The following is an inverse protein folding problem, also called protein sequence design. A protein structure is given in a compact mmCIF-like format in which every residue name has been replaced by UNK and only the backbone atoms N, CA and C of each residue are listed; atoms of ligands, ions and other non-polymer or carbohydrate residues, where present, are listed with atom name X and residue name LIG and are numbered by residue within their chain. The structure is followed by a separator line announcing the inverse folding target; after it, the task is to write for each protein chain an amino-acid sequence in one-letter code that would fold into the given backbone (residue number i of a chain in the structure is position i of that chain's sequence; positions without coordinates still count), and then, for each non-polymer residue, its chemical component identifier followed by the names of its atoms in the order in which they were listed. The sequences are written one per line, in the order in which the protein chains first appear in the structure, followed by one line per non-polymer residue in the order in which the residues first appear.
data_IF_311433277025
#
_entry.id   IF_311433277025
#
_cell.length_a   1.000
_cell.length_b   1.000
_cell.length_c   1.000
_cell.angle_alpha   90.00
_cell.angle_beta   90.00
_cell.angle_gamma   90.00
#
_symmetry.space_group_name_H-M   'P 1'
#
loop_
_entity.id
_entity.type
_entity.pdbx_description
1 polymer ?
#
# COMPACT_ATOMS: atom_id res chain seq x y z
N UNK A 1 -9.54 9.41 12.71
CA UNK A 1 -7.79 8.85 11.76
C UNK A 1 -8.04 7.64 11.07
N UNK A 2 -6.97 8.20 10.22
CA UNK A 2 -6.83 6.95 9.04
C UNK A 2 -6.20 5.63 9.59
N UNK A 3 -7.20 4.81 9.69
CA UNK A 3 -7.02 2.98 10.22
C UNK A 3 -7.64 3.11 11.57
N UNK A 4 -8.32 4.11 12.00
CA UNK A 4 -9.48 3.97 13.16
C UNK A 4 -10.57 2.35 13.07
N UNK A 5 -11.37 2.94 11.81
CA UNK A 5 -12.59 1.74 11.21
C UNK A 5 -11.83 0.44 11.68
N UNK A 6 -10.70 0.61 10.28
CA UNK A 6 -10.14 -1.10 10.31
C UNK A 6 -9.93 -1.31 11.61
N UNK A 7 -9.01 -0.78 12.73
CA UNK A 7 -8.99 -1.45 14.24
C UNK A 7 -9.79 -1.54 14.75
N UNK A 8 -11.00 -0.87 14.82
CA UNK A 8 -12.45 -1.31 15.43
C UNK A 8 -12.52 -2.66 15.08
N UNK A 9 -12.82 -2.87 13.43
CA UNK A 9 -13.52 -3.89 12.75
C UNK A 9 -12.71 -5.14 13.59
N UNK A 10 -11.28 -4.87 13.15
CA UNK A 10 -10.37 -5.92 13.80
C UNK A 10 -10.11 -6.10 15.03
N UNK A 11 -10.54 -5.37 16.38
CA UNK A 11 -11.14 -5.68 17.63
C UNK A 11 -12.39 -6.43 18.03
N UNK A 12 -12.89 -6.15 17.06
CA UNK A 12 -14.72 -6.55 17.32
C UNK A 12 -14.69 -8.21 16.27
N UNK A 13 -13.86 -8.29 15.73
CA UNK A 13 -13.47 -9.61 15.18
C UNK A 13 -12.80 -10.27 16.15
N UNK A 14 -11.96 -10.32 16.79
CA UNK A 14 -10.84 -10.83 17.47
C UNK A 14 -12.10 -10.96 19.25
N UNK A 15 -12.97 -10.16 19.49
CA UNK A 15 -13.87 -10.41 20.46
C UNK A 15 -14.71 -11.71 20.47
N UNK A 16 -15.41 -11.72 18.91
CA UNK A 16 -16.27 -12.54 18.73
C UNK A 16 -16.04 -13.83 18.03
N UNK A 17 -14.47 -14.06 18.25
CA UNK A 17 -14.13 -14.86 18.15
C UNK A 17 -13.62 -15.61 16.24
N UNK A 18 -14.22 -14.59 15.69
CA UNK A 18 -14.12 -14.73 14.38
C UNK A 18 -12.68 -15.11 13.48
N UNK A 19 -11.82 -15.74 13.60
CA UNK A 19 -10.40 -15.62 13.70
C UNK A 19 -9.98 -15.91 12.13
N UNK A 20 -10.71 -16.91 11.45
CA UNK A 20 -10.58 -16.60 9.82
C UNK A 20 -10.72 -14.79 9.50
N UNK A 21 -11.71 -14.06 9.60
CA UNK A 21 -11.74 -12.93 9.37
C UNK A 21 -10.89 -11.52 10.19
N UNK A 22 -10.21 -11.81 10.74
CA UNK A 22 -9.54 -11.54 11.26
C UNK A 22 -7.56 -12.00 10.78
N UNK A 23 -7.63 -13.28 10.70
CA UNK A 23 -6.30 -13.72 9.18
C UNK A 23 -6.64 -13.35 8.04
N UNK A 24 -7.59 -13.04 7.63
CA UNK A 24 -7.87 -12.20 6.22
C UNK A 24 -7.37 -10.78 7.05
N UNK A 25 -8.14 -10.02 7.73
CA UNK A 25 -7.77 -8.65 7.71
C UNK A 25 -6.67 -8.32 7.79
N UNK A 26 -5.47 -9.04 8.78
CA UNK A 26 -3.80 -9.20 8.52
C UNK A 26 -3.46 -9.43 7.44
N UNK A 27 -3.87 -10.30 6.20
CA UNK A 27 -3.13 -10.57 5.24
C UNK A 27 -3.79 -9.89 4.37
N UNK A 28 -4.83 -8.86 4.15
CA UNK A 28 -5.38 -7.97 3.23
C UNK A 28 -4.48 -7.19 2.35
N UNK A 29 -3.22 -6.92 2.23
CA UNK A 29 -2.07 -6.47 1.90
C UNK A 29 -1.77 -7.51 0.59
N UNK A 30 -1.79 -9.02 0.81
CA UNK A 30 -1.38 -10.14 0.14
C UNK A 30 -2.57 -10.37 -0.72
N UNK A 31 -3.80 -9.60 -1.27
CA UNK A 31 -4.77 -10.06 -1.63
C UNK A 31 -5.41 -8.66 -2.89
N UNK A 32 -4.61 -7.54 -2.35
CA UNK A 32 -5.12 -6.25 -3.09
C UNK A 32 -3.22 -5.57 -3.50
N UNK A 33 -3.22 -5.90 -4.72
CA UNK A 33 -1.83 -5.33 -5.39
C UNK A 33 -1.65 -4.03 -5.07
N UNK A 34 -0.52 -3.36 -5.09
CA UNK A 34 -0.16 -1.87 -5.15
C UNK A 34 -1.18 -1.00 -6.22
N UNK A 35 -0.94 -1.50 -7.08
CA UNK A 35 -2.16 -1.00 -8.12
C UNK A 35 -3.41 -0.20 -8.06
N UNK A 36 -3.98 -1.31 -7.51
CA UNK A 36 -5.72 -1.54 -6.66
C UNK A 36 -5.34 -0.61 -5.46
N UNK A 37 -4.44 -0.47 -4.17
CA UNK A 37 -4.26 0.63 -3.05
C UNK A 37 -4.24 1.96 -3.79
N UNK A 38 -3.60 2.18 -4.97
CA UNK A 38 -3.45 3.29 -5.40
C UNK A 38 -4.40 3.76 -6.02
N UNK A 39 -5.81 2.89 -6.07
CA UNK A 39 -6.81 3.13 -7.16
C UNK A 39 -7.97 3.65 -5.50
N UNK A 40 -7.80 2.74 -4.54
CA UNK A 40 -8.72 3.05 -3.83
C UNK A 40 -8.47 4.21 -3.11
N UNK A 41 -7.06 4.59 -2.81
CA UNK A 41 -6.72 5.91 -2.10
C UNK A 41 -7.21 7.23 -2.90
N UNK A 42 -7.09 6.99 -4.40
CA UNK A 42 -7.77 8.17 -5.51
C UNK A 42 -9.34 8.06 -4.88
N UNK A 43 -10.05 7.16 -4.22
CA UNK A 43 -11.63 7.24 -4.24
C UNK A 43 -12.30 6.22 -5.31
N UNK A 44 -11.42 5.48 -6.30
CA UNK A 44 -12.03 5.00 -7.17
C UNK A 44 -12.65 3.65 -6.38
N UNK A 45 -14.70 3.85 -6.58
CA UNK A 45 -15.22 2.77 -5.99
C UNK A 45 -15.48 1.67 -7.24
N UNK A 46 -14.83 1.48 -8.74
CA UNK A 46 -15.26 0.66 -9.80
C UNK A 46 -14.16 -0.64 -9.36
N UNK A 47 -12.92 -0.36 -8.13
CA UNK A 47 -12.73 -1.67 -8.12
C UNK A 47 -13.07 -2.63 -7.48
N UNK A 48 -13.69 -2.29 -6.95
CA UNK A 48 -15.14 -3.07 -5.52
C UNK A 48 -15.84 -4.11 -6.86
N UNK A 49 -15.76 -4.20 -7.86
CA UNK A 49 -16.05 -5.00 -8.84
C UNK A 49 -15.20 -6.09 -9.74
N UNK A 50 -13.62 -5.43 -9.57
CA UNK A 50 -12.82 -5.95 -10.05
C UNK A 50 -11.97 -7.10 -8.83
N UNK A 51 -11.91 -6.34 -7.85
CA UNK A 51 -11.69 -7.49 -6.38
C UNK A 51 -12.46 -8.38 -6.04
N UNK A 52 -11.92 -9.81 -6.21
CA UNK A 52 -12.94 -10.72 -5.49
C UNK A 52 -12.21 -10.82 -4.06
N UNK A 53 -13.51 -10.10 -3.24
CA UNK A 53 -13.82 -9.86 -2.59
C UNK A 53 -14.60 -10.52 -1.21
N UNK A 54 -14.53 -10.75 0.02
CA UNK A 54 -15.53 -11.20 0.83
C UNK A 54 -16.66 -9.97 1.53
N UNK A 55 -17.74 -10.78 1.46
CA UNK A 55 -19.19 -10.17 0.94
C UNK A 55 -19.29 -9.21 1.90
N UNK A 56 -18.85 -9.55 3.29
CA UNK A 56 -18.07 -8.69 4.44
C UNK A 56 -17.35 -7.23 4.72
N UNK A 57 -16.90 -7.70 3.63
CA UNK A 57 -15.74 -6.29 3.85
C UNK A 57 -16.60 -5.07 2.74
N UNK A 58 -16.61 -3.87 3.76
CA UNK A 58 -17.30 -2.63 3.14
C UNK A 58 -16.10 -1.76 2.13
N UNK A 59 -16.51 -0.88 1.25
CA UNK A 59 -15.68 -0.01 0.95
C UNK A 59 -15.38 1.06 1.88
N UNK A 60 -16.21 1.28 2.92
CA UNK A 60 -15.39 1.95 3.99
C UNK A 60 -13.94 1.47 4.72
N UNK A 61 -14.18 0.07 4.73
CA UNK A 61 -13.41 -0.50 5.48
C UNK A 61 -11.99 -0.62 4.55
N UNK A 62 -12.28 -0.81 3.54
CA UNK A 62 -11.51 -1.03 2.19
C UNK A 62 -10.47 0.22 2.12
N UNK A 63 -11.07 1.19 2.20
CA UNK A 63 -10.57 2.49 2.02
C UNK A 63 -9.61 3.18 3.49
N UNK A 64 -10.63 2.87 4.59
CA UNK A 64 -9.48 3.01 6.02
C UNK A 64 -8.32 2.33 5.83
N UNK A 65 -8.53 1.13 5.65
CA UNK A 65 -7.03 0.44 5.19
C UNK A 65 -6.22 0.64 4.25
N UNK A 66 -6.55 1.17 3.42
CA UNK A 66 -5.55 1.53 2.24
C UNK A 66 -5.04 2.77 2.47
N UNK A 67 -5.82 3.74 3.00
CA UNK A 67 -4.99 4.77 3.68
C UNK A 67 -4.08 4.79 4.85
N UNK A 68 -4.16 4.13 5.74
CA UNK A 68 -2.79 3.52 6.38
C UNK A 68 -1.63 2.56 5.61
N UNK A 69 -1.70 2.25 4.55
CA UNK A 69 -0.84 1.73 3.50
C UNK A 69 0.12 3.25 3.02
N UNK A 70 1.54 3.02 3.04
CA UNK A 70 2.01 4.04 2.63
C UNK A 70 2.41 3.73 0.98
N UNK A 71 1.47 4.70 0.43
CA UNK A 71 1.83 4.34 -1.12
C UNK A 71 3.09 4.83 -1.66
N UNK A 72 3.82 3.74 -2.03
CA UNK A 72 5.60 4.11 -2.30
C UNK A 72 5.54 5.06 -3.89
N UNK A 73 5.60 6.28 -3.53
CA UNK A 73 5.48 7.42 -4.42
C UNK A 73 7.51 7.40 -4.95
N UNK A 74 7.04 7.73 -6.31
CA UNK A 74 7.90 7.89 -6.80
C UNK A 74 8.86 6.85 -8.13
N UNK A 75 9.64 6.64 -8.49
CA UNK A 75 10.56 6.22 -9.19
C UNK A 75 11.49 4.79 -8.61
N UNK A 76 11.24 4.19 -9.62
CA UNK A 76 12.09 2.84 -8.65
C UNK A 76 13.62 3.12 -9.39
N UNK A 77 14.74 3.01 -8.04
CA UNK A 77 15.96 3.30 -8.18
C UNK A 77 16.96 2.02 -8.60
N UNK A 78 17.66 2.62 -9.67
CA UNK A 78 18.57 0.62 -10.01
C UNK A 78 19.59 0.60 -9.15
N UNK A 79 20.02 1.43 -8.06
CA UNK A 79 20.62 1.08 -7.03
C UNK A 79 20.53 0.72 -6.13
N UNK A 80 18.90 1.10 -5.66
CA UNK A 80 18.55 0.51 -4.22
C UNK A 80 17.06 -0.28 -4.00
N UNK A 81 16.82 -0.46 -5.16
CA UNK A 81 15.20 -1.06 -5.34
C UNK A 81 14.06 -0.71 -4.57
N UNK A 82 14.74 0.85 -3.94
CA UNK A 82 13.70 1.52 -3.40
C UNK A 82 13.06 2.42 -4.67
N UNK A 83 11.82 2.89 -3.83
CA UNK A 83 10.96 4.17 -4.95
C UNK A 83 11.16 5.86 -4.14
N UNK A 84 11.63 6.09 -4.78
CA UNK A 84 11.89 7.38 -4.72
C UNK A 84 11.32 8.99 -5.39
N UNK A 85 11.01 10.34 -5.08
CA UNK A 85 10.60 10.95 -5.83
C UNK A 85 11.94 12.09 -6.59
N UNK A 86 12.57 12.14 -5.66
CA UNK A 86 14.04 12.94 -6.06
C UNK A 86 15.11 12.11 -6.94
N UNK A 87 15.38 12.12 -7.73
CA UNK A 87 16.54 11.62 -8.67
C UNK A 87 16.94 12.27 -9.89
N UNK A 88 17.65 11.41 -10.43
CA UNK A 88 18.78 11.77 -11.69
C UNK A 88 18.54 10.58 -12.49
N UNK A 89 17.58 11.03 -13.98
CA UNK A 89 17.89 9.81 -15.17
C UNK A 89 19.21 9.40 -15.69
N UNK A 90 19.26 8.33 -15.82
CA UNK A 90 21.34 8.11 -16.33
C UNK A 90 20.53 6.92 -17.25
N UNK A 91 20.92 7.23 -18.39
CA UNK A 91 21.22 5.90 -19.58
C UNK A 91 19.46 5.36 -19.66
N UNK A 92 18.48 5.93 -19.52
CA UNK A 92 17.06 5.40 -19.16
C UNK A 92 16.44 4.67 -17.92
N UNK A 93 17.71 4.84 -17.04
CA UNK A 93 17.54 4.08 -15.56
C UNK A 93 17.65 5.51 -14.38
N UNK A 94 16.51 5.25 -13.86
CA UNK A 94 16.39 6.07 -12.38
C UNK A 94 17.63 5.68 -11.24
N UNK A 95 18.09 7.13 -11.12
CA UNK A 95 18.63 6.54 -9.62
C UNK A 95 18.35 7.60 -8.67
N UNK A 96 18.24 7.16 -7.52
CA UNK A 96 17.58 8.12 -6.56
C UNK A 96 18.64 9.21 -5.97
N UNK A 97 18.44 10.32 -5.19
CA UNK A 97 19.58 11.43 -4.75
C UNK A 97 20.50 10.96 -3.75
N UNK A 98 20.06 10.21 -2.74
CA UNK A 98 20.91 9.61 -1.90
C UNK A 98 22.35 8.72 -2.67
N UNK A 99 21.65 7.62 -3.40
CA UNK A 99 22.35 6.51 -4.27
C UNK A 99 23.19 7.44 -5.24
N UNK A 100 22.70 8.59 -5.86
CA UNK A 100 23.90 9.45 -6.61
C UNK A 100 24.80 10.39 -5.89
N UNK A 101 24.51 10.71 -4.45
CA UNK A 101 25.67 11.59 -3.57
C UNK A 101 26.69 10.52 -3.02
N UNK A 102 26.02 9.16 -3.32
CA UNK A 102 27.39 8.20 -2.10
C UNK A 102 28.13 7.94 -3.41
N UNK A 103 27.63 8.10 -4.62
CA UNK A 103 28.54 7.52 -5.67
C UNK A 103 29.65 9.02 -6.01
N UNK A 104 28.74 10.19 -5.84
CA UNK A 104 29.74 11.54 -6.35
C UNK A 104 30.89 11.88 -5.22
N UNK A 105 30.40 11.18 -3.83
CA UNK A 105 31.19 11.20 -2.99
C UNK A 105 31.96 9.92 -2.36
N UNK A 106 31.98 9.02 -3.40
CA UNK A 106 32.75 7.77 -3.71
C UNK A 106 34.49 8.54 -4.01
N UNK A 107 35.24 9.08 -3.02
CA UNK A 107 36.72 8.97 -3.46
C UNK A 107 37.05 7.80 -2.92
#
# INVERSE_FOLDING_TARGET
MAGELFERRLLEFTRRGDIEKVKWLKNIGKHILPSYVKRIQKKDKSIMQELILPKWVSWELLYDWACTQKTKEGKLCVLCDEHHKVGIEFNGKFICEYCFLKIKNWK
#
